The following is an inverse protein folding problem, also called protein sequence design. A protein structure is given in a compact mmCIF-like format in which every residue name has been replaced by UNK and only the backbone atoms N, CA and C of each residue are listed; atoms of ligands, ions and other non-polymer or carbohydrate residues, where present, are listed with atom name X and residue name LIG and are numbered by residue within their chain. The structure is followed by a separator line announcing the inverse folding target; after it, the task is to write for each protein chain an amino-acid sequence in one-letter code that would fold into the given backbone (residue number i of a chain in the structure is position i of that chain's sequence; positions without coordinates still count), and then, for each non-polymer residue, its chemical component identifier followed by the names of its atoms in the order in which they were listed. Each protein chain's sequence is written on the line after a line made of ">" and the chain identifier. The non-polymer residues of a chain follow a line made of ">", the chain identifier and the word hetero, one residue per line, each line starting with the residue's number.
data_IF_584185627128
#
_entry.id   IF_584185627128
#
_cell.length_a   1.000
_cell.length_b   1.000
_cell.length_c   1.000
_cell.angle_alpha   90.00
_cell.angle_beta   90.00
_cell.angle_gamma   90.00
#
_symmetry.space_group_name_H-M   'P 1'
#
loop_
_entity.id
_entity.type
_entity.pdbx_description
1 polymer ?
#
# COMPACT_ATOMS: atom_id res chain seq x y z
N UNK A 1 -16.87 -15.12 6.72
CA UNK A 1 -15.78 -14.70 6.00
C UNK A 1 -14.66 -13.71 6.63
N UNK A 2 -13.18 -15.07 7.01
CA UNK A 2 -12.54 -14.35 7.94
C UNK A 2 -11.84 -13.08 7.02
N UNK A 3 -11.56 -12.46 7.83
CA UNK A 3 -11.18 -10.78 7.08
C UNK A 3 -9.65 -10.62 6.26
N UNK A 4 -9.19 -12.00 7.56
CA UNK A 4 -7.61 -11.90 6.73
C UNK A 4 -7.42 -12.52 5.75
N UNK A 5 -8.83 -13.78 5.14
CA UNK A 5 -8.57 -14.58 4.00
C UNK A 5 -8.83 -13.71 3.07
N UNK A 6 -9.96 -12.65 2.99
CA UNK A 6 -10.03 -11.67 1.91
C UNK A 6 -8.73 -10.30 1.80
N UNK A 7 -7.99 -9.82 3.02
CA UNK A 7 -7.09 -9.47 2.79
C UNK A 7 -5.71 -10.11 1.96
N UNK A 8 -5.43 -11.43 2.59
CA UNK A 8 -4.32 -12.43 1.89
C UNK A 8 -4.62 -12.55 0.29
N UNK A 9 -6.10 -12.55 -0.06
CA UNK A 9 -6.09 -12.59 -1.30
C UNK A 9 -6.63 -11.53 -2.15
N UNK A 10 -6.51 -10.42 -1.57
CA UNK A 10 -6.95 -9.16 -2.20
C UNK A 10 -5.53 -8.75 -2.55
N UNK A 11 -4.56 -8.48 -1.50
CA UNK A 11 -3.16 -8.37 -1.60
C UNK A 11 -2.28 -9.55 -2.23
N UNK A 12 -2.76 -11.23 -1.99
CA UNK A 12 -1.85 -11.89 -3.12
C UNK A 12 -2.38 -11.77 -4.52
N UNK A 13 -3.31 -11.48 -4.66
CA UNK A 13 -3.67 -10.73 -6.63
C UNK A 13 -3.46 -9.63 -6.57
N UNK A 14 -3.18 -8.38 -6.32
CA UNK A 14 -2.54 -7.43 -6.37
C UNK A 14 -0.99 -7.64 -6.58
N UNK A 15 -0.66 -8.05 -5.98
CA UNK A 15 1.07 -9.14 -6.28
C UNK A 15 1.41 -9.64 -7.31
N UNK A 16 0.24 -10.47 -7.62
CA UNK A 16 0.36 -11.80 -8.32
C UNK A 16 0.31 -11.30 -9.81
N UNK A 17 -0.79 -10.37 -10.08
CA UNK A 17 -1.04 -9.47 -11.55
C UNK A 17 0.10 -8.38 -11.78
N UNK A 18 0.64 -7.80 -10.49
CA UNK A 18 1.42 -6.58 -10.83
C UNK A 18 2.80 -7.12 -10.69
N UNK A 19 3.34 -8.40 -10.80
CA UNK A 19 4.19 -9.52 -10.74
C UNK A 19 4.05 -9.78 -12.29
N UNK A 20 3.07 -10.64 -12.80
CA UNK A 20 2.99 -11.22 -14.22
C UNK A 20 3.05 -9.57 -15.13
N UNK A 21 2.49 -8.52 -15.00
CA UNK A 21 2.36 -7.55 -16.06
C UNK A 21 4.21 -7.17 -15.87
N UNK A 22 4.89 -7.24 -14.56
CA UNK A 22 6.04 -6.55 -14.87
C UNK A 22 7.18 -7.93 -15.53
N UNK A 23 6.56 -9.33 -15.53
CA UNK A 23 6.96 -10.52 -16.61
C UNK A 23 6.62 -10.02 -17.62
N UNK A 24 5.72 -10.00 -18.13
CA UNK A 24 4.97 -10.11 -19.32
C UNK A 24 5.13 -8.69 -20.12
N UNK A 25 5.71 -7.69 -19.36
CA UNK A 25 5.73 -6.32 -20.82
C UNK A 25 6.77 -5.52 -19.50
N UNK A 26 8.06 -5.82 -19.22
CA UNK A 26 9.30 -5.23 -18.37
C UNK A 26 9.09 -3.76 -19.08
N UNK A 27 9.07 -3.41 -20.33
CA UNK A 27 9.71 -2.26 -20.81
C UNK A 27 8.13 -0.87 -20.77
N UNK A 28 7.26 -1.66 -20.54
CA UNK A 28 5.97 -0.85 -20.63
C UNK A 28 5.57 -0.29 -18.62
N UNK A 29 5.95 -1.34 -18.18
CA UNK A 29 5.56 -1.05 -16.49
C UNK A 29 7.02 -0.10 -16.55
N UNK A 30 8.03 -0.39 -16.41
CA UNK A 30 9.18 0.39 -16.42
C UNK A 30 8.72 1.72 -17.04
N UNK A 31 8.50 2.13 -18.30
CA UNK A 31 7.98 3.24 -18.71
C UNK A 31 6.86 3.68 -17.67
N UNK A 32 5.94 3.62 -17.55
CA UNK A 32 4.93 3.86 -16.53
C UNK A 32 5.19 4.37 -14.96
N UNK A 33 6.49 3.46 -14.38
CA UNK A 33 7.25 3.61 -13.33
C UNK A 33 7.74 4.70 -13.62
N UNK A 34 8.13 5.20 -14.51
CA UNK A 34 9.33 6.32 -14.64
C UNK A 34 8.23 7.65 -15.08
N UNK A 35 7.05 7.42 -15.47
CA UNK A 35 6.41 8.39 -15.27
C UNK A 35 5.38 8.58 -14.72
N UNK A 36 5.33 7.99 -13.65
CA UNK A 36 4.42 7.80 -12.70
C UNK A 36 4.53 8.91 -11.47
N UNK A 37 6.17 9.31 -11.32
CA UNK A 37 6.49 10.37 -10.48
C UNK A 37 6.28 11.74 -10.58
N UNK A 38 5.74 11.77 -12.16
CA UNK A 38 5.66 13.18 -13.32
C UNK A 38 3.89 13.34 -13.71
N UNK A 39 3.36 12.27 -13.46
CA UNK A 39 1.85 12.83 -13.73
C UNK A 39 1.16 13.47 -12.67
N UNK A 40 0.94 14.50 -12.52
CA UNK A 40 0.07 15.09 -12.00
C UNK A 40 -1.74 14.61 -11.40
N UNK A 41 -2.10 14.07 -12.41
CA UNK A 41 -3.25 13.27 -12.64
C UNK A 41 -3.34 12.45 -11.43
N UNK A 42 -2.01 11.20 -11.50
CA UNK A 42 -2.17 10.33 -10.96
C UNK A 42 -1.89 10.64 -9.31
N UNK A 43 -0.57 11.68 -9.38
CA UNK A 43 -0.43 11.92 -7.95
C UNK A 43 -1.81 12.76 -6.91
N UNK A 44 -3.05 13.77 -8.11
CA UNK A 44 -3.71 14.18 -7.24
C UNK A 44 -5.13 13.16 -6.86
N UNK A 45 -4.93 12.34 -7.81
CA UNK A 45 -6.18 10.90 -7.17
C UNK A 45 -5.89 10.53 -6.05
N UNK A 46 -4.41 9.92 -6.16
CA UNK A 46 -4.01 9.21 -4.84
C UNK A 46 -4.02 10.33 -3.74
N UNK A 47 -3.25 11.17 -3.74
CA UNK A 47 -3.61 11.94 -2.80
C UNK A 47 -4.97 12.33 -2.03
N UNK A 48 -6.14 12.39 -2.88
CA UNK A 48 -7.41 12.62 -2.70
C UNK A 48 -7.71 11.33 -2.06
N UNK A 49 -7.41 10.19 -3.02
CA UNK A 49 -8.27 9.01 -2.12
C UNK A 49 -7.25 8.73 -0.47
N UNK A 50 -6.42 9.03 -0.62
CA UNK A 50 -5.50 8.52 0.54
C UNK A 50 -6.01 9.69 1.96
N UNK A 51 -5.91 11.04 1.27
CA UNK A 51 -6.34 11.82 2.54
C UNK A 51 -8.63 11.50 2.54
N UNK A 52 -8.98 11.24 1.84
CA UNK A 52 -10.42 10.75 1.97
C UNK A 52 -10.33 9.54 3.04
N UNK A 53 -9.65 8.77 2.80
CA UNK A 53 -9.90 7.14 3.50
C UNK A 53 -8.92 7.51 4.83
N UNK A 54 -7.87 8.00 5.07
CA UNK A 54 -7.27 8.69 6.46
C UNK A 54 -8.57 9.23 7.15
N UNK A 55 -9.11 10.28 6.93
CA UNK A 55 -9.97 11.05 7.40
C UNK A 55 -11.41 10.09 7.82
N UNK A 56 -11.47 8.86 6.86
CA UNK A 56 -12.72 7.54 7.49
C UNK A 56 -12.24 6.77 8.58
N UNK A 57 -10.87 6.33 8.39
CA UNK A 57 -10.14 5.62 9.61
C UNK A 57 -10.21 6.48 10.70
N UNK A 58 -10.00 8.03 10.39
CA UNK A 58 -9.55 8.96 11.98
C UNK A 58 -11.57 9.25 12.30
N UNK A 59 -12.35 9.09 11.41
CA UNK A 59 -13.82 9.40 12.64
C UNK A 59 -14.32 7.92 12.96
N UNK A 60 -13.31 6.82 12.47
CA UNK A 60 -13.64 4.87 13.30
C UNK A 60 -12.91 5.54 14.68
N UNK A 61 -11.88 5.55 14.85
CA UNK A 61 -11.07 5.29 15.80
C UNK A 61 -11.91 6.48 16.74
N UNK A 62 -11.77 5.72 18.34
CA UNK A 62 -12.58 6.51 19.29
C UNK A 62 -10.96 7.77 19.70
N UNK A 63 -10.96 8.47 20.01
CA UNK A 63 -9.71 9.76 20.32
C UNK A 63 -10.12 10.59 21.43
N UNK A 64 -11.40 9.85 21.94
CA UNK A 64 -11.18 10.42 23.20
C UNK A 64 -11.63 11.64 23.29
N UNK A 65 -10.89 13.14 23.92
CA UNK A 65 -11.38 14.19 24.25
C UNK A 65 -11.47 14.99 22.71
N UNK A 66 -10.15 14.19 22.04
CA UNK A 66 -10.15 14.64 20.53
C UNK A 66 -11.81 14.73 19.98
N UNK A 67 -12.37 13.87 20.02
CA UNK A 67 -13.99 13.75 19.28
C UNK A 67 -14.53 14.83 18.56
N UNK A 68 -14.34 15.89 19.57
CA UNK A 68 -14.99 17.34 19.19
C UNK A 68 -14.39 17.75 18.04
N UNK A 69 -13.28 17.30 17.65
CA UNK A 69 -12.90 18.16 16.46
C UNK A 69 -13.12 16.97 15.50
N UNK A 70 -13.24 15.96 15.33
CA UNK A 70 -13.59 15.26 13.97
C UNK A 70 -14.67 15.50 12.87
N UNK A 71 -15.57 16.71 13.61
CA UNK A 71 -16.30 17.38 12.50
C UNK A 71 -15.45 18.05 11.37
N UNK A 72 -14.68 19.01 12.43
CA UNK A 72 -13.67 19.93 11.81
C UNK A 72 -13.11 19.45 10.61
N UNK A 73 -12.40 17.47 10.94
CA UNK A 73 -11.74 17.32 9.89
C UNK A 73 -12.47 16.81 8.38
N UNK A 74 -13.99 16.69 8.38
CA UNK A 74 -15.09 17.02 7.58
C UNK A 74 -14.62 18.18 6.19
N UNK A 75 -14.37 19.40 6.67
CA UNK A 75 -14.01 20.64 6.00
C UNK A 75 -12.53 20.73 5.87
N UNK A 76 -11.45 20.46 6.89
CA UNK A 76 -10.01 20.03 6.86
C UNK A 76 -9.95 18.92 5.30
N UNK A 77 -10.28 18.05 5.31
CA UNK A 77 -9.48 17.18 4.51
C UNK A 77 -9.92 17.52 3.21
N UNK A 78 -10.92 18.17 2.50
CA UNK A 78 -11.07 19.13 1.08
C UNK A 78 -9.91 20.13 0.65
N UNK A 79 -9.85 20.87 2.11
CA UNK A 79 -9.04 21.42 1.94
C UNK A 79 -7.46 21.07 1.94
N UNK A 80 -7.24 20.61 2.68
CA UNK A 80 -5.65 20.05 2.65
C UNK A 80 -5.31 18.86 1.16
N UNK A 81 -6.38 18.40 0.81
CA UNK A 81 -6.67 17.85 -0.70
C UNK A 81 -6.02 18.87 -1.35
N UNK A 82 -7.06 20.04 -1.54
CA UNK A 82 -6.74 21.10 -2.53
C UNK A 82 -5.28 21.54 -2.56
N UNK A 83 -4.98 22.08 -1.21
CA UNK A 83 -3.68 22.21 -1.03
C UNK A 83 -2.39 21.81 -1.32
N UNK A 84 -2.54 20.29 -1.08
CA UNK A 84 -1.41 19.50 -1.48
C UNK A 84 -1.18 19.71 -2.74
N UNK A 85 -2.43 19.60 -3.79
CA UNK A 85 -2.52 19.37 -5.18
C UNK A 85 -1.86 20.88 -5.51
N UNK A 86 -2.04 22.07 -5.18
CA UNK A 86 -1.90 23.35 -5.83
C UNK A 86 -0.02 23.55 -5.04
N UNK A 87 -0.02 23.35 -4.14
CA UNK A 87 1.04 23.70 -3.54
C UNK A 87 2.53 22.94 -2.89
N UNK A 88 2.08 21.46 -3.80
CA UNK A 88 2.94 20.13 -3.55
C UNK A 88 3.03 19.83 -5.55
N UNK A 89 4.42 20.48 -5.57
CA UNK A 89 4.90 20.10 -7.48
C UNK A 89 5.97 18.65 -7.66
N UNK A 90 6.15 18.93 -6.27
CA UNK A 90 7.54 17.57 -6.40
C UNK A 90 7.11 16.56 -5.55
N UNK A 91 7.21 15.25 -6.96
CA UNK A 91 6.78 14.07 -6.26
C UNK A 91 6.08 13.27 -5.66
N UNK A 92 4.65 14.48 -5.39
CA UNK A 92 3.36 14.27 -4.68
C UNK A 92 3.36 12.90 -4.90
N UNK A 93 3.35 12.42 -6.10
CA UNK A 93 2.71 10.28 -6.27
C UNK A 93 3.77 9.60 -5.87
N UNK A 94 4.89 9.78 -5.30
CA UNK A 94 5.80 9.30 -4.50
C UNK A 94 5.56 9.08 -3.26
N UNK A 95 4.99 10.07 -2.61
CA UNK A 95 4.35 10.75 -1.21
C UNK A 95 3.44 10.12 -1.07
N UNK A 96 2.49 10.35 -1.84
CA UNK A 96 0.97 9.62 -1.74
C UNK A 96 1.00 8.39 -1.67
N UNK A 97 1.97 7.41 -2.96
CA UNK A 97 1.85 5.94 -2.89
C UNK A 97 2.68 5.61 -1.17
N UNK A 98 3.44 6.47 -0.51
CA UNK A 98 3.48 6.24 0.90
C UNK A 98 2.55 5.60 1.73
N UNK A 99 1.80 7.20 1.70
CA UNK A 99 0.33 6.86 2.52
C UNK A 99 -0.50 5.93 2.26
N UNK A 100 -0.64 5.57 0.70
CA UNK A 100 -1.49 4.60 0.03
C UNK A 100 -1.15 3.12 1.40
N UNK A 101 0.17 3.04 0.98
CA UNK A 101 0.95 2.16 1.44
C UNK A 101 0.44 1.56 2.98
N UNK A 102 0.57 3.32 4.24
CA UNK A 102 0.40 2.96 5.68
C UNK A 102 -1.08 2.80 4.96
N UNK A 103 -1.70 3.35 4.91
CA UNK A 103 -3.45 2.90 4.88
C UNK A 103 -3.89 1.61 4.74
N UNK A 104 -3.46 0.78 4.08
CA UNK A 104 -3.49 -0.08 3.62
C UNK A 104 -3.39 -1.40 4.29
N UNK A 105 -1.78 -1.20 5.41
CA UNK A 105 -1.02 -2.19 6.46
C UNK A 105 -2.16 -1.72 7.60
N UNK A 106 -2.99 -0.90 7.68
CA UNK A 106 -3.80 -0.51 8.77
C UNK A 106 -4.93 -1.38 8.75
N UNK A 107 -5.93 -2.00 8.02
CA UNK A 107 -6.91 -3.15 8.16
C UNK A 107 -6.32 -4.55 7.95
N UNK A 108 -5.40 -4.47 7.07
CA UNK A 108 -4.54 -6.00 7.41
C UNK A 108 -4.26 -6.15 8.79
N UNK A 109 -3.10 -5.31 9.46
CA UNK A 109 -2.98 -5.32 11.05
C UNK A 109 -3.74 -5.79 11.75
N UNK A 110 -5.24 -4.95 11.72
CA UNK A 110 -6.82 -5.64 12.56
C UNK A 110 -7.02 -6.99 11.96
N UNK A 111 -7.11 -7.25 10.94
CA UNK A 111 -7.60 -8.28 10.27
C UNK A 111 -6.47 -9.53 11.08
N UNK A 112 -5.03 -9.50 11.12
CA UNK A 112 -4.28 -10.02 11.96
C UNK A 112 -4.39 -9.94 13.58
N UNK A 113 -5.05 -8.95 13.82
CA UNK A 113 -5.17 -9.05 15.58
C UNK A 113 -6.70 -10.09 15.65
N UNK A 114 -7.41 -9.54 14.86
CA UNK A 114 -8.73 -10.42 14.97
C UNK A 114 -8.75 -11.79 14.58
N UNK A 115 -8.18 -12.40 14.05
CA UNK A 115 -7.71 -13.60 13.31
C UNK A 115 -7.47 -14.34 14.73
N UNK A 116 -8.21 -16.29 14.50
CA UNK A 116 -9.02 -16.66 15.79
C UNK A 116 -8.18 -16.58 17.06
N UNK A 117 -8.53 -15.44 17.96
CA UNK A 117 -8.11 -15.54 19.38
C UNK A 117 -8.76 -16.72 19.92
N UNK A 118 -9.53 -17.42 19.93
CA UNK A 118 -10.98 -18.06 20.48
C UNK A 118 -10.60 -19.58 20.08
N UNK A 119 -9.28 -20.67 19.67
CA UNK A 119 -9.37 -21.64 19.83
C UNK A 119 -7.96 -22.01 19.20
N UNK A 120 -7.36 -21.83 18.06
CA UNK A 120 -6.00 -22.16 18.25
C UNK A 120 -5.10 -20.41 17.50
N UNK A 121 -4.14 -20.00 17.80
CA UNK A 121 -3.47 -19.44 17.26
C UNK A 121 -2.12 -19.75 15.54
N UNK A 122 -2.55 -19.68 14.79
CA UNK A 122 -2.10 -20.30 13.30
C UNK A 122 -1.02 -18.86 13.47
N UNK A 123 0.29 -19.73 13.43
CA UNK A 123 1.63 -18.97 13.24
C UNK A 123 1.83 -18.31 11.94
N UNK A 124 1.19 -18.87 10.80
CA UNK A 124 0.93 -18.69 9.06
C UNK A 124 0.81 -16.93 9.58
N UNK A 125 0.14 -16.15 10.44
CA UNK A 125 -0.77 -15.46 10.54
C UNK A 125 0.66 -14.05 10.79
N UNK A 126 1.66 -14.37 10.87
CA UNK A 126 2.62 -13.38 11.28
C UNK A 126 3.55 -12.86 9.46
N UNK A 127 3.28 -13.91 8.60
CA UNK A 127 3.93 -13.47 7.56
C UNK A 127 3.03 -12.40 6.48
N UNK A 128 1.60 -12.58 6.80
CA UNK A 128 0.79 -11.05 6.65
C UNK A 128 1.23 -9.69 7.58
N UNK A 129 1.52 -10.14 8.98
CA UNK A 129 2.06 -9.15 9.90
C UNK A 129 3.47 -8.90 9.49
N UNK A 130 4.09 -9.29 9.29
CA UNK A 130 5.47 -9.03 8.54
C UNK A 130 5.62 -8.35 7.19
N UNK A 131 4.61 -8.51 6.61
CA UNK A 131 4.58 -7.75 5.28
C UNK A 131 3.54 -6.36 5.30
N UNK A 132 2.65 -6.14 6.08
CA UNK A 132 2.44 -5.44 6.55
C UNK A 132 3.33 -4.15 7.41
N UNK A 133 3.94 -4.51 7.87
CA UNK A 133 5.44 -3.89 8.85
C UNK A 133 6.24 -3.51 7.47
N UNK A 134 6.45 -4.39 6.56
CA UNK A 134 7.77 -4.01 5.50
C UNK A 134 6.90 -2.90 4.66
N UNK A 135 5.81 -2.97 4.57
CA UNK A 135 5.04 -1.95 3.88
C UNK A 135 4.58 -0.30 4.20
N UNK A 136 4.57 -0.30 5.77
CA UNK A 136 4.59 0.45 6.82
C UNK A 136 5.95 1.54 6.44
N UNK A 137 7.42 0.47 6.78
CA UNK A 137 8.28 0.87 6.79
C UNK A 137 8.66 1.60 5.02
N UNK A 138 8.26 0.86 4.01
CA UNK A 138 8.40 1.41 3.16
C UNK A 138 7.86 3.00 2.81
N UNK A 139 6.42 2.68 3.12
CA UNK A 139 5.99 3.65 3.45
C UNK A 139 6.00 4.98 3.95
N UNK A 140 6.88 4.85 5.01
CA UNK A 140 7.54 5.89 5.91
C UNK A 140 8.14 6.55 5.04
N UNK A 141 9.45 5.80 4.37
CA UNK A 141 10.59 5.95 3.66
C UNK A 141 10.26 6.54 2.55
N UNK A 142 9.48 6.86 1.58
CA UNK A 142 8.51 7.00 0.75
C UNK A 142 8.37 8.40 0.98
N UNK A 143 7.35 8.45 2.38
CA UNK A 143 6.64 10.03 2.84
C UNK A 143 7.52 10.88 3.30
N UNK A 144 8.65 10.47 4.13
CA UNK A 144 10.10 11.52 4.65
C UNK A 144 11.12 11.96 3.62
N UNK A 145 11.32 10.96 2.55
CA UNK A 145 12.29 11.04 1.40
C UNK A 145 11.75 10.49 0.23
N UNK A 146 10.88 11.17 -0.30
CA UNK A 146 10.49 11.04 -1.71
C UNK A 146 11.64 10.94 -2.89
N UNK A 147 12.39 10.90 -2.51
CA UNK A 147 14.03 10.92 -3.76
C UNK A 147 14.43 9.52 -3.77
N UNK A 148 14.14 8.76 -2.67
CA UNK A 148 14.29 7.54 -2.49
C UNK A 148 13.90 6.28 -3.93
N UNK A 149 12.38 6.56 -4.13
CA UNK A 149 11.65 6.31 -4.95
C UNK A 149 12.27 6.36 -6.16
N UNK A 150 12.82 8.00 -6.86
CA UNK A 150 13.62 8.06 -8.17
C UNK A 150 15.17 7.01 -8.15
N UNK A 151 15.95 6.68 -7.06
CA UNK A 151 16.89 5.84 -6.58
C UNK A 151 16.71 4.31 -6.83
N UNK A 152 15.22 3.74 -6.45
CA UNK A 152 15.15 2.38 -6.50
C UNK A 152 14.89 2.41 -7.81
N UNK A 153 14.18 3.42 -8.67
CA UNK A 153 13.46 3.01 -9.78
C UNK A 153 14.61 3.21 -10.98
N UNK A 154 16.11 4.20 -10.23
CA UNK A 154 17.40 3.95 -11.15
C UNK A 154 18.15 2.93 -11.00
N UNK A 155 18.08 2.48 -10.03
CA UNK A 155 18.65 0.36 -9.52
C UNK A 155 18.05 -0.56 -10.01
N UNK A 156 16.86 -0.60 -10.68
CA UNK A 156 15.71 -1.41 -11.35
C UNK A 156 16.03 -1.19 -13.05
N UNK A 157 16.32 0.43 -13.17
CA UNK A 157 16.75 0.43 -14.56
C UNK A 157 18.03 0.21 -14.90
N UNK A 158 18.53 -0.13 -13.98
CA UNK A 158 20.10 -0.45 -14.61
C UNK A 158 20.45 -1.45 -15.63
N UNK A 159 19.53 -2.24 -15.15
CA UNK A 159 19.34 -3.89 -15.96
C UNK A 159 18.36 -4.36 -16.06
N UNK A 160 18.04 -4.69 -17.50
CA UNK A 160 16.98 -5.01 -17.63
C UNK A 160 16.56 -6.24 -17.29
N UNK A 161 17.57 -7.88 -16.72
CA UNK A 161 17.51 -9.13 -16.10
C UNK A 161 16.92 -8.91 -14.65
N UNK A 162 17.53 -7.60 -14.16
CA UNK A 162 17.34 -7.10 -12.54
C UNK A 162 15.24 -7.05 -12.14
N UNK A 163 14.65 -6.50 -13.80
CA UNK A 163 13.30 -6.22 -13.51
C UNK A 163 12.58 -7.57 -13.58
N UNK A 164 13.08 -8.47 -14.43
CA UNK A 164 12.13 -9.52 -14.72
C UNK A 164 12.83 -10.93 -13.42
N UNK A 165 13.42 -10.84 -13.02
CA UNK A 165 13.84 -11.00 -11.58
C UNK A 165 13.12 -10.95 -10.65
N UNK A 166 12.74 -9.45 -10.27
CA UNK A 166 11.99 -8.64 -9.63
C UNK A 166 10.30 -9.30 -9.56
N UNK A 167 10.04 -9.24 -10.86
CA UNK A 167 8.62 -9.70 -11.16
C UNK A 167 8.12 -10.73 -10.95
N UNK A 168 9.11 -11.89 -11.01
CA UNK A 168 9.10 -13.33 -11.09
C UNK A 168 9.49 -13.49 -9.77
N UNK A 169 10.17 -13.02 -8.72
CA UNK A 169 10.09 -12.78 -7.20
C UNK A 169 8.84 -12.43 -6.88
N UNK A 170 8.32 -11.22 -7.19
CA UNK A 170 6.95 -10.38 -6.61
C UNK A 170 5.79 -11.72 -7.03
N UNK A 171 5.49 -12.31 -8.28
CA UNK A 171 5.00 -13.32 -8.92
C UNK A 171 4.43 -14.50 -7.78
N UNK A 172 5.92 -14.75 -7.44
CA UNK A 172 6.03 -16.35 -6.59
C UNK A 172 5.51 -15.97 -5.41
N UNK A 173 5.74 -14.58 -5.12
CA UNK A 173 5.35 -13.92 -3.26
C UNK A 173 3.94 -13.86 -3.51
N UNK A 174 3.58 -13.23 -4.53
CA UNK A 174 1.76 -13.27 -5.02
C UNK A 174 1.11 -14.70 -4.56
N UNK A 175 1.57 -15.31 -4.99
CA UNK A 175 1.16 -16.86 -5.83
C UNK A 175 1.29 -17.92 -3.97
N UNK A 176 2.44 -17.59 -3.57
CA UNK A 176 2.87 -18.06 -1.70
C UNK A 176 1.59 -17.51 -1.01
N UNK A 177 1.29 -16.21 -1.29
CA UNK A 177 0.06 -15.38 -0.05
C UNK A 177 -1.28 -15.89 -1.11
N UNK A 178 -1.42 -15.75 -1.89
CA UNK A 178 -3.03 -16.42 -2.11
C UNK A 178 -3.03 -18.22 -1.69
N UNK A 179 -2.05 -19.00 -1.76
CA UNK A 179 -2.05 -20.56 -1.72
C UNK A 179 -1.85 -20.67 -0.22
N UNK A 180 -1.04 -19.46 0.87
CA UNK A 180 -1.09 -19.18 2.08
C UNK A 180 -2.60 -19.15 2.50
N UNK A 181 -3.09 -18.03 2.09
CA UNK A 181 -4.73 -17.84 2.33
C UNK A 181 -6.19 -18.70 1.84
N UNK A 182 -5.47 -19.45 0.95
CA UNK A 182 -6.37 -20.66 0.64
C UNK A 182 -6.27 -21.58 1.81
N UNK A 183 -5.04 -22.08 2.42
CA UNK A 183 -5.09 -23.15 2.93
C UNK A 183 -4.71 -23.10 4.40
N UNK A 184 -4.36 -21.88 5.25
CA UNK A 184 -4.32 -21.47 6.59
C UNK A 184 -5.37 -20.30 6.92
N UNK A 185 -5.73 -19.60 5.88
CA UNK A 185 -6.83 -18.80 6.29
C UNK A 185 -8.43 -19.29 6.44
N UNK A 186 -8.51 -19.89 5.52
CA UNK A 186 -10.01 -20.86 5.17
C UNK A 186 -10.57 -21.49 6.44
N UNK A 187 -10.37 -20.93 7.83
CA UNK A 187 -10.71 -21.96 9.11
C UNK A 187 -11.42 -20.33 9.75
#
# INVERSE_FOLDING_TARGET
>A
MSGLLIAGLTVGAIAALSGAWALARPEQMLGALKAFPRDAKAAAVLTAVDLAWAAIELNRMYLGTFDRFKPALWILTPLLIFLCIKYMDELLAARALGGLLLLVAAPILDAVRWFPTAADPSPWRLVMAVLAYLWIAYGLLLLCAPYWFRKHLEWWTSFDPRLRVGGALKLLAGLALIVLSLCCYRG
#
